data_IF_135492608724
#
_entry.id   IF_135492608724
#
_cell.length_a   1.000
_cell.length_b   1.000
_cell.length_c   1.000
_cell.angle_alpha   90.00
_cell.angle_beta   90.00
_cell.angle_gamma   90.00
#
_symmetry.space_group_name_H-M   'P 1'
#
loop_
_entity.id
_entity.type
_entity.pdbx_description
1 polymer ?
#
# COMPACT_ATOMS: atom_id res chain seq x y z
N UNK A 1 -15.46 -6.42 2.78
CA UNK A 1 -16.01 -6.05 2.84
C UNK A 1 -14.93 -4.68 2.20
N UNK A 2 -14.75 -4.15 1.08
CA UNK A 2 -13.77 -3.31 0.45
C UNK A 2 -14.21 -1.35 0.81
N UNK A 3 -14.14 -0.82 1.71
CA UNK A 3 -14.71 0.56 0.98
C UNK A 3 -13.37 1.47 -0.13
N UNK A 4 -14.65 2.40 -0.67
CA UNK A 4 -14.11 3.04 -1.67
C UNK A 4 -13.51 4.05 -0.97
N UNK A 5 -12.09 4.62 -0.92
CA UNK A 5 -11.33 5.63 -0.78
C UNK A 5 -11.96 7.18 -0.93
N UNK A 6 -12.64 7.26 -2.15
CA UNK A 6 -13.42 8.73 -2.71
C UNK A 6 -14.50 9.08 -1.37
N UNK A 7 -15.51 8.26 -1.36
CA UNK A 7 -16.99 8.02 -0.92
C UNK A 7 -17.14 7.45 0.28
N UNK A 8 -16.41 6.61 0.99
CA UNK A 8 -17.04 5.39 2.08
C UNK A 8 -18.24 4.40 1.72
N UNK A 9 -18.32 4.60 0.16
CA UNK A 9 -19.29 3.26 -0.11
C UNK A 9 -18.59 2.16 -0.23
N UNK A 10 -19.47 0.95 0.00
CA UNK A 10 -19.01 -0.38 -0.80
C UNK A 10 -18.30 -0.39 -1.87
N UNK A 11 -17.16 -1.37 -1.99
CA UNK A 11 -16.59 -1.49 -3.47
C UNK A 11 -16.47 -3.05 -3.36
N UNK A 12 -16.92 -3.45 -4.74
CA UNK A 12 -17.28 -5.14 -5.43
C UNK A 12 -15.95 -5.12 -6.36
N UNK A 13 -15.36 -6.13 -6.55
CA UNK A 13 -14.31 -6.54 -7.49
C UNK A 13 -14.56 -6.20 -9.17
N UNK A 14 -13.95 -6.08 -9.70
CA UNK A 14 -14.94 -6.04 -11.38
C UNK A 14 -14.57 -7.36 -12.26
N UNK A 15 -15.36 -8.04 -12.60
CA UNK A 15 -16.12 -9.30 -13.52
C UNK A 15 -15.11 -9.74 -14.34
N UNK A 16 -14.46 -8.20 -14.93
CA UNK A 16 -13.78 -8.76 -16.24
C UNK A 16 -12.29 -8.48 -15.70
N UNK A 17 -11.54 -7.88 -14.62
CA UNK A 17 -10.59 -7.28 -14.69
C UNK A 17 -9.86 -7.79 -13.40
N UNK A 18 -9.17 -9.19 -13.28
CA UNK A 18 -9.05 -9.20 -12.21
C UNK A 18 -7.75 -8.44 -10.89
N UNK A 19 -7.88 -8.38 -9.96
CA UNK A 19 -7.38 -7.03 -9.38
C UNK A 19 -8.11 -5.98 -9.37
N UNK A 20 -8.68 -5.60 -9.92
CA UNK A 20 -9.69 -4.46 -10.05
C UNK A 20 -10.70 -4.43 -9.22
N UNK A 21 -10.76 -3.03 -8.69
CA UNK A 21 -12.29 -2.69 -7.95
C UNK A 21 -12.76 -1.62 -8.30
N UNK A 22 -14.30 -1.58 -8.63
CA UNK A 22 -15.43 -0.73 -8.44
C UNK A 22 -16.02 -0.13 -7.26
N UNK A 23 -16.62 1.14 -7.11
CA UNK A 23 -17.77 1.53 -6.13
C UNK A 23 -18.64 1.96 -6.89
N UNK A 24 -20.07 1.19 -6.12
CA UNK A 24 -21.72 1.23 -7.73
C UNK A 24 -21.81 2.60 -6.76
N UNK A 25 -21.11 3.22 -5.88
CA UNK A 25 -21.94 4.61 -5.34
C UNK A 25 -21.41 5.61 -6.34
N UNK A 26 -19.85 5.90 -6.17
CA UNK A 26 -19.54 7.27 -7.10
C UNK A 26 -18.85 6.90 -8.36
N UNK A 27 -19.10 5.39 -8.73
CA UNK A 27 -18.29 5.08 -10.18
C UNK A 27 -16.99 4.82 -10.12
N UNK A 28 -16.07 5.27 -9.07
CA UNK A 28 -14.67 5.33 -9.03
C UNK A 28 -14.20 3.68 -9.13
N UNK A 29 -12.88 3.37 -9.90
CA UNK A 29 -12.49 2.68 -10.50
C UNK A 29 -10.78 2.61 -9.80
N UNK A 30 -10.50 1.53 -9.08
CA UNK A 30 -9.18 1.65 -8.70
C UNK A 30 -8.63 0.00 -9.01
N UNK A 31 -6.99 -0.56 -9.37
CA UNK A 31 -6.31 -1.20 -9.23
C UNK A 31 -5.70 -1.20 -7.75
N UNK A 32 -5.77 -2.62 -7.19
CA UNK A 32 -5.40 -3.54 -5.57
C UNK A 32 -3.93 -3.09 -6.22
N UNK A 33 -3.22 -3.04 -5.91
CA UNK A 33 -1.35 -3.09 -5.23
C UNK A 33 -1.70 -4.75 -6.20
N UNK A 34 -0.56 -5.11 -6.61
CA UNK A 34 -0.48 -6.60 -6.93
C UNK A 34 0.85 -6.88 -5.67
N UNK A 35 0.59 -7.74 -4.89
CA UNK A 35 1.93 -8.14 -3.72
C UNK A 35 3.04 -8.54 -5.23
N UNK A 36 3.50 -7.14 -5.36
CA UNK A 36 4.38 -7.12 -5.40
C UNK A 36 5.57 -8.05 -4.53
N UNK A 37 5.87 -8.94 -4.56
CA UNK A 37 6.68 -9.64 -3.36
C UNK A 37 7.95 -8.64 -3.60
N UNK A 38 8.37 -8.03 -2.16
CA UNK A 38 9.54 -6.96 -2.53
C UNK A 38 10.50 -8.43 -2.21
N UNK A 39 11.33 -8.51 -3.93
CA UNK A 39 12.35 -9.12 -3.27
C UNK A 39 13.73 -8.87 -2.64
N UNK A 40 13.60 -8.86 -0.89
CA UNK A 40 14.12 -8.08 -0.51
C UNK A 40 15.23 -7.65 -0.62
N UNK A 41 15.21 -6.07 -0.75
CA UNK A 41 16.40 -5.62 -1.40
C UNK A 41 17.16 -4.69 0.55
N UNK A 42 17.22 -5.59 1.33
CA UNK A 42 17.46 -5.62 2.07
C UNK A 42 19.14 -5.66 2.67
N UNK A 43 20.09 -5.29 1.75
CA UNK A 43 21.26 -4.96 1.71
C UNK A 43 21.69 -3.77 1.92
N UNK A 44 21.17 -2.98 1.48
CA UNK A 44 21.42 -1.70 1.08
C UNK A 44 20.73 -0.29 1.91
N UNK A 45 20.24 -0.99 2.55
CA UNK A 45 19.29 0.15 3.84
C UNK A 45 20.06 0.07 5.12
N UNK A 46 20.93 -1.47 5.44
CA UNK A 46 21.95 -2.01 6.83
C UNK A 46 22.65 -0.19 7.35
N UNK A 47 23.35 0.42 6.71
CA UNK A 47 23.92 1.25 6.90
C UNK A 47 23.18 2.54 7.85
N UNK A 48 22.40 3.36 7.09
CA UNK A 48 21.64 3.99 6.90
C UNK A 48 20.90 3.80 8.41
N UNK A 49 19.98 3.38 8.64
CA UNK A 49 19.27 2.72 9.53
C UNK A 49 20.52 2.74 10.61
N UNK A 50 21.29 1.81 10.53
CA UNK A 50 22.37 1.41 11.91
C UNK A 50 22.55 3.26 12.22
N UNK A 51 22.86 4.39 11.63
CA UNK A 51 23.33 5.59 11.99
C UNK A 51 21.88 6.49 13.14
N UNK A 52 21.10 6.04 12.00
CA UNK A 52 19.88 6.80 12.83
C UNK A 52 19.20 6.39 14.28
N UNK A 53 20.12 4.66 14.26
CA UNK A 53 19.90 4.45 15.50
C UNK A 53 20.98 4.99 16.67
N UNK A 54 22.02 5.46 15.93
CA UNK A 54 23.08 5.67 16.91
C UNK A 54 22.32 7.53 16.98
N UNK A 55 22.04 7.81 16.35
CA UNK A 55 21.52 9.55 16.56
C UNK A 55 20.45 9.44 17.24
N UNK A 56 19.40 8.72 17.25
CA UNK A 56 18.18 8.70 18.14
C UNK A 56 18.44 8.50 19.67
N UNK A 57 20.09 8.55 20.29
CA UNK A 57 20.03 8.64 21.26
C UNK A 57 21.09 10.08 21.91
N UNK A 58 21.08 10.88 21.30
CA UNK A 58 21.50 12.41 20.99
C UNK A 58 20.42 13.27 21.58
N UNK A 59 19.01 12.55 21.46
CA UNK A 59 17.70 13.72 21.67
C UNK A 59 17.08 13.37 23.04
N UNK A 60 17.81 12.90 23.95
CA UNK A 60 17.56 12.80 25.49
C UNK A 60 17.88 13.65 26.70
#
# INVERSE_FOLDING_TARGET
MKQCPQCGGGAVNDPEHAGVVRCLSCWHVWSLPRETSCPGRLPRLMPALRVLSEHRRLSR
#
